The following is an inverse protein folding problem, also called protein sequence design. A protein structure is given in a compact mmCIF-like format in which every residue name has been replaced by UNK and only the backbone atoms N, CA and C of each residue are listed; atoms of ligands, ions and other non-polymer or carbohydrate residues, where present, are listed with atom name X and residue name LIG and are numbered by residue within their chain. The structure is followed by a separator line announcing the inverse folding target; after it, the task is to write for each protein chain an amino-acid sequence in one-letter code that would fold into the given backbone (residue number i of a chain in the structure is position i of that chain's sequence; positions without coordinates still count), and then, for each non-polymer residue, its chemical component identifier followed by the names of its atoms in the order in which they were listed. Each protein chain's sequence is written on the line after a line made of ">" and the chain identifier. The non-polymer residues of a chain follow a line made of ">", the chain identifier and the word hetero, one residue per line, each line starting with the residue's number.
data_IF_938141760462
#
_entry.id   IF_938141760462
#
_cell.length_a   1.000
_cell.length_b   1.000
_cell.length_c   1.000
_cell.angle_alpha   90.00
_cell.angle_beta   90.00
_cell.angle_gamma   90.00
#
_symmetry.space_group_name_H-M   'P 1'
#
loop_
_entity.id
_entity.type
_entity.pdbx_description
1 polymer ?
#
# COMPACT_ATOMS: atom_id res chain seq x y z
N UNK A 1 -15.74 25.68 -15.83
CA UNK A 1 -15.43 24.22 -16.77
C UNK A 1 -15.64 22.81 -15.14
N UNK A 2 -15.81 21.90 -15.58
CA UNK A 2 -15.78 20.74 -14.49
C UNK A 2 -14.30 20.33 -14.34
N UNK A 3 -14.09 20.63 -13.15
CA UNK A 3 -12.20 19.90 -12.79
C UNK A 3 -12.46 18.49 -13.59
N UNK A 4 -11.38 18.49 -13.91
CA UNK A 4 -11.24 16.91 -14.55
C UNK A 4 -10.78 16.13 -13.53
N UNK A 5 -11.48 15.11 -13.17
CA UNK A 5 -11.31 13.74 -11.55
C UNK A 5 -9.83 13.77 -11.65
N UNK A 6 -9.24 13.27 -10.00
CA UNK A 6 -8.23 13.45 -10.31
C UNK A 6 -7.89 11.95 -10.05
N UNK A 7 -6.50 11.46 -10.68
CA UNK A 7 -5.93 10.11 -10.72
C UNK A 7 -5.10 9.54 -9.60
N UNK A 8 -5.57 8.62 -9.10
CA UNK A 8 -4.94 7.25 -8.21
C UNK A 8 -4.53 6.24 -9.09
N UNK A 9 -3.59 5.78 -8.38
CA UNK A 9 -2.70 4.64 -8.62
C UNK A 9 -2.93 4.22 -7.37
N UNK A 10 -3.20 2.60 -7.38
CA UNK A 10 -3.25 1.75 -5.98
C UNK A 10 -2.43 0.41 -6.57
N UNK A 11 -1.22 -0.17 -6.11
CA UNK A 11 -0.47 -1.24 -6.69
C UNK A 11 -1.05 -2.39 -5.66
N UNK A 12 -0.99 -3.79 -5.69
CA UNK A 12 -2.08 -4.45 -5.17
C UNK A 12 -3.56 -4.62 -5.24
N UNK A 13 -4.13 -3.84 -5.75
CA UNK A 13 -5.31 -3.34 -5.69
C UNK A 13 -6.30 -4.63 -5.94
N UNK A 14 -5.99 -5.53 -6.49
CA UNK A 14 -7.06 -6.81 -6.78
C UNK A 14 -7.81 -7.33 -5.78
N UNK A 15 -7.26 -7.20 -4.58
CA UNK A 15 -7.56 -7.84 -3.05
C UNK A 15 -7.29 -7.25 -1.75
N UNK A 16 -7.80 -7.51 -0.82
CA UNK A 16 -7.73 -6.82 0.35
C UNK A 16 -8.13 -5.29 0.29
N UNK A 17 -6.80 -4.89 1.45
CA UNK A 17 -6.64 -3.49 1.35
C UNK A 17 -6.67 -2.85 0.09
N UNK A 18 -5.86 -2.93 -0.67
CA UNK A 18 -5.83 -2.75 -2.38
C UNK A 18 -7.14 -2.51 -2.92
N UNK A 19 -7.48 -3.39 -2.87
CA UNK A 19 -9.39 -3.38 -3.73
C UNK A 19 -9.89 -2.67 -2.54
N UNK A 20 -10.07 -2.49 -1.12
CA UNK A 20 -11.05 -1.44 -0.56
C UNK A 20 -10.22 0.16 -0.99
N UNK A 21 -9.19 -0.03 -0.81
CA UNK A 21 -8.46 1.86 -0.84
C UNK A 21 -8.93 2.29 -1.99
N UNK A 22 -8.83 1.02 -3.37
CA UNK A 22 -9.34 1.65 -4.69
C UNK A 22 -10.71 2.03 -4.59
N UNK A 23 -11.82 1.17 -4.02
CA UNK A 23 -13.31 1.30 -3.55
C UNK A 23 -13.78 2.57 -2.96
N UNK A 24 -12.66 2.94 -2.40
CA UNK A 24 -13.17 3.81 -1.52
C UNK A 24 -12.48 5.00 -2.11
N UNK A 25 -11.70 5.90 -2.58
CA UNK A 25 -10.76 6.49 -3.38
C UNK A 25 -12.31 6.73 -4.47
N UNK A 26 -12.52 5.82 -5.71
CA UNK A 26 -13.42 6.07 -6.92
C UNK A 26 -14.53 6.64 -5.61
N UNK A 27 -15.35 6.22 -4.90
CA UNK A 27 -16.27 6.97 -4.38
C UNK A 27 -16.03 7.87 -4.03
N UNK A 28 -14.76 8.77 -3.45
CA UNK A 28 -14.60 10.02 -3.25
C UNK A 28 -13.89 10.54 -4.75
N UNK A 29 -14.46 10.16 -5.83
CA UNK A 29 -14.32 10.92 -7.07
C UNK A 29 -12.59 11.21 -7.69
N UNK A 30 -12.11 9.88 -7.35
CA UNK A 30 -10.96 9.94 -8.19
C UNK A 30 -11.23 8.32 -9.17
N UNK A 31 -10.70 8.32 -10.34
CA UNK A 31 -10.24 7.83 -11.71
C UNK A 31 -9.05 6.63 -10.98
N UNK A 32 -9.21 5.18 -11.22
CA UNK A 32 -8.22 4.45 -10.85
C UNK A 32 -7.76 4.14 -11.70
N UNK A 33 -6.19 3.94 -11.81
CA UNK A 33 -5.04 2.64 -12.25
C UNK A 33 -5.03 1.50 -11.10
N UNK A 34 -5.36 0.28 -11.50
CA UNK A 34 -5.19 -0.67 -10.76
C UNK A 34 -3.99 -1.25 -11.01
N UNK A 35 -3.14 -1.84 -10.26
CA UNK A 35 -1.83 -2.71 -10.59
C UNK A 35 -2.28 -3.47 -9.92
N UNK A 36 -1.43 -4.84 -10.15
CA UNK A 36 -1.35 -5.76 -9.73
C UNK A 36 -1.18 -7.50 -10.90
N UNK A 37 -0.90 -8.44 -10.43
CA UNK A 37 0.05 -9.55 -10.90
C UNK A 37 -1.78 -10.23 -11.92
N UNK A 38 -2.64 -10.60 -11.25
CA UNK A 38 -3.76 -11.16 -11.56
C UNK A 38 -4.86 -10.05 -12.23
N UNK A 39 -5.15 -10.59 -13.68
CA UNK A 39 -6.01 -9.81 -14.13
C UNK A 39 -7.45 -9.94 -14.35
N UNK A 40 -7.78 -10.98 -13.76
CA UNK A 40 -9.10 -11.09 -13.53
C UNK A 40 -9.70 -10.78 -12.37
N UNK A 41 -8.41 -10.30 -10.99
CA UNK A 41 -8.83 -9.65 -9.67
C UNK A 41 -9.17 -8.01 -10.35
N UNK A 42 -7.94 -7.86 -11.18
CA UNK A 42 -8.31 -6.09 -11.32
C UNK A 42 -9.15 -5.62 -12.13
N UNK A 43 -9.54 -6.75 -13.37
CA UNK A 43 -10.60 -6.88 -13.71
C UNK A 43 -12.81 -6.43 -12.89
N UNK A 44 -12.47 -7.71 -12.31
CA UNK A 44 -13.56 -7.45 -11.37
C UNK A 44 -13.90 -6.43 -10.31
N UNK A 45 -12.66 -5.80 -9.92
CA UNK A 45 -12.42 -4.54 -8.78
C UNK A 45 -12.58 -3.17 -10.22
N UNK A 46 -11.82 -3.35 -11.39
CA UNK A 46 -12.63 -1.77 -12.34
C UNK A 46 -13.77 -1.81 -12.63
N UNK A 47 -14.66 -3.24 -12.92
CA UNK A 47 -16.12 -3.85 -12.93
C UNK A 47 -16.85 -2.73 -11.53
N UNK A 48 -16.02 -3.31 -10.67
CA UNK A 48 -16.98 -2.60 -9.32
C UNK A 48 -16.99 -0.80 -9.56
N UNK A 49 -15.86 -0.32 -9.67
CA UNK A 49 -15.54 0.98 -9.75
C UNK A 49 -16.32 1.67 -10.68
N UNK A 50 -16.43 1.26 -12.51
CA UNK A 50 -17.05 1.64 -13.07
C UNK A 50 -18.45 1.53 -12.57
N UNK A 51 -18.88 0.57 -12.01
CA UNK A 51 -20.48 0.92 -11.34
C UNK A 51 -20.89 1.97 -10.90
N UNK A 52 -19.54 2.55 -10.07
CA UNK A 52 -19.68 3.73 -9.43
C UNK A 52 -19.82 4.63 -9.95
N UNK A 53 -19.43 4.99 -11.15
CA UNK A 53 -19.52 5.97 -12.27
C UNK A 53 -18.27 6.78 -12.42
N UNK A 54 -17.39 6.21 -12.09
CA UNK A 54 -15.75 6.56 -12.08
C UNK A 54 -15.00 5.62 -13.25
N UNK A 55 -14.04 6.21 -14.09
CA UNK A 55 -13.46 5.52 -14.39
C UNK A 55 -12.11 4.53 -14.46
N UNK A 56 -12.18 3.18 -14.19
CA UNK A 56 -10.78 2.71 -13.64
C UNK A 56 -10.19 1.73 -14.86
N UNK A 57 -8.72 1.76 -15.15
CA UNK A 57 -7.76 0.76 -16.25
C UNK A 57 -7.33 -0.16 -15.22
N UNK A 58 -7.52 -1.22 -15.60
CA UNK A 58 -6.58 -2.49 -14.65
C UNK A 58 -5.37 -2.67 -15.94
N UNK A 59 -4.28 -2.54 -15.23
CA UNK A 59 -3.15 -3.37 -15.78
C UNK A 59 -2.01 -3.70 -14.69
N UNK A 60 -2.21 -5.40 -15.48
CA UNK A 60 -1.62 -6.25 -14.86
C UNK A 60 0.55 -5.48 -14.30
N UNK A 61 0.60 -5.97 -13.17
CA UNK A 61 1.68 -5.48 -12.74
C UNK A 61 2.54 -6.28 -11.86
N UNK A 62 3.87 -6.59 -12.32
CA UNK A 62 4.97 -7.24 -11.15
C UNK A 62 5.78 -6.16 -10.70
N UNK A 63 4.86 -5.90 -9.42
CA UNK A 63 6.21 -4.84 -9.00
C UNK A 63 7.74 -5.28 -8.55
N UNK A 64 7.92 -6.59 -8.10
CA UNK A 64 9.08 -6.91 -8.00
C UNK A 64 10.09 -6.92 -9.78
N UNK A 65 9.71 -6.39 -10.29
CA UNK A 65 10.26 -6.19 -11.54
C UNK A 65 9.57 -5.22 -12.23
N UNK A 66 11.82 -3.88 -12.27
CA UNK A 66 11.73 -2.64 -12.61
C UNK A 66 10.95 -3.16 -14.15
N UNK A 67 11.19 -3.39 -15.37
CA UNK A 67 10.42 -3.10 -16.68
C UNK A 67 9.05 -2.95 -16.66
N UNK A 68 8.27 -4.02 -15.74
CA UNK A 68 6.68 -4.12 -15.63
C UNK A 68 5.99 -2.42 -14.61
N UNK A 69 6.93 -2.26 -13.90
CA UNK A 69 7.13 -0.80 -12.96
C UNK A 69 6.75 0.29 -14.13
N UNK A 70 7.97 0.48 -14.89
CA UNK A 70 7.93 1.44 -16.08
C UNK A 70 7.15 0.93 -16.92
N UNK A 71 6.28 0.22 -17.60
CA UNK A 71 5.11 -0.15 -18.13
C UNK A 71 3.89 0.66 -18.05
N UNK A 72 3.43 0.17 -16.70
CA UNK A 72 2.90 0.66 -15.66
C UNK A 72 2.26 2.34 -15.62
N UNK A 73 3.48 3.20 -15.47
CA UNK A 73 3.42 4.45 -15.14
C UNK A 73 3.68 4.89 -16.21
N UNK A 74 4.13 4.54 -17.79
CA UNK A 74 4.15 4.81 -19.09
C UNK A 74 2.70 4.78 -19.39
N UNK A 75 1.89 3.90 -19.41
CA UNK A 75 0.53 3.33 -19.15
C UNK A 75 0.06 4.57 -18.43
N UNK A 76 0.29 4.77 -17.47
CA UNK A 76 -0.63 6.36 -16.70
C UNK A 76 -0.74 7.64 -17.36
N UNK A 77 0.61 7.88 -17.62
CA UNK A 77 1.06 9.02 -18.42
C UNK A 77 0.53 8.89 -19.70
N UNK A 78 0.29 7.88 -20.44
CA UNK A 78 -0.83 8.03 -21.94
C UNK A 78 -1.77 7.87 -21.32
N UNK A 79 -2.71 7.25 -20.75
CA UNK A 79 -4.20 7.34 -20.60
C UNK A 79 -4.89 8.72 -19.90
N UNK A 80 -4.05 8.98 -18.80
CA UNK A 80 -4.72 9.92 -17.83
C UNK A 80 -3.44 11.98 -18.09
N UNK A 81 -2.68 11.35 -18.52
CA UNK A 81 -1.44 12.63 -18.54
C UNK A 81 -0.86 13.46 -16.81
N UNK A 82 -1.53 12.10 -15.83
CA UNK A 82 -1.51 12.44 -14.22
C UNK A 82 -1.38 11.67 -13.43
N UNK A 83 -0.99 11.98 -12.26
CA UNK A 83 -0.86 11.64 -11.26
C UNK A 83 -1.30 11.74 -9.71
N UNK A 84 -2.18 11.94 -9.47
CA UNK A 84 -2.63 12.81 -8.29
C UNK A 84 -2.51 11.79 -7.03
N UNK A 85 -2.27 10.66 -7.19
CA UNK A 85 -2.51 9.56 -5.87
C UNK A 85 -1.71 8.50 -6.05
N UNK A 86 -0.35 8.43 -5.38
CA UNK A 86 0.24 6.55 -5.49
C UNK A 86 -0.40 6.02 -3.94
N UNK A 87 -0.60 4.87 -4.08
CA UNK A 87 -0.58 3.86 -2.92
C UNK A 87 0.01 3.05 -2.91
N UNK A 88 0.66 2.84 -2.66
CA UNK A 88 2.24 1.96 -2.38
C UNK A 88 1.39 0.67 -1.55
N UNK A 89 1.06 0.19 -2.19
CA UNK A 89 0.42 -1.17 -1.52
C UNK A 89 0.29 -2.54 -1.90
N UNK A 90 1.29 -2.71 -2.97
CA UNK A 90 1.84 -4.43 -3.17
C UNK A 90 2.90 -5.03 -1.96
N UNK A 91 2.23 -5.72 -1.70
CA UNK A 91 3.37 -6.48 -0.57
C UNK A 91 2.87 -8.08 -0.27
N UNK A 92 3.88 -9.28 0.32
CA UNK A 92 3.47 -10.26 0.42
C UNK A 92 4.29 -10.65 1.89
N UNK A 93 3.77 -11.51 2.16
CA UNK A 93 4.26 -11.68 3.61
C UNK A 93 5.50 -13.29 3.73
N UNK A 94 6.47 -13.65 4.93
CA UNK A 94 7.01 -14.83 4.54
C UNK A 94 6.39 -15.89 5.84
N UNK A 95 6.85 -17.35 5.64
CA UNK A 95 6.49 -18.43 6.03
C UNK A 95 7.17 -17.71 8.01
N UNK A 96 6.25 -18.57 8.78
CA UNK A 96 6.89 -17.92 10.30
C UNK A 96 7.62 -19.04 10.53
N UNK A 97 8.51 -18.78 10.44
CA UNK A 97 10.06 -20.03 11.13
C UNK A 97 11.00 -19.10 11.33
N UNK A 98 12.32 -19.94 12.10
CA UNK A 98 13.26 -19.58 12.87
C UNK A 98 14.23 -18.53 12.07
N UNK A 99 14.41 -17.54 12.09
CA UNK A 99 15.42 -17.09 11.65
C UNK A 99 16.59 -17.68 10.54
N UNK A 100 16.88 -18.36 11.29
CA UNK A 100 18.50 -19.36 10.38
C UNK A 100 17.69 -20.75 9.75
N UNK A 101 16.31 -20.59 9.60
CA UNK A 101 15.79 -21.39 9.08
C UNK A 101 14.83 -20.79 7.50
N UNK A 102 14.99 -19.57 7.50
CA UNK A 102 14.40 -18.75 6.34
C UNK A 102 14.94 -18.71 5.11
N UNK A 103 14.78 -19.16 3.87
CA UNK A 103 15.20 -19.51 2.60
C UNK A 103 15.60 -18.29 2.30
N UNK A 104 17.10 -18.00 1.42
CA UNK A 104 17.14 -16.52 1.04
C UNK A 104 15.94 -16.26 0.12
N UNK A 105 15.87 -16.97 -1.02
CA UNK A 105 14.81 -16.53 -2.00
C UNK A 105 13.39 -16.18 -1.78
N UNK A 106 12.82 -16.64 -0.11
CA UNK A 106 12.30 -15.81 0.55
C UNK A 106 12.23 -14.49 0.82
N UNK A 107 13.23 -14.52 1.77
CA UNK A 107 14.03 -12.64 1.77
C UNK A 107 13.51 -12.21 0.66
N UNK A 108 14.69 -12.53 -0.32
CA UNK A 108 15.03 -11.72 -1.68
C UNK A 108 13.88 -11.03 -2.26
N UNK A 109 12.47 -12.39 -2.50
CA UNK A 109 11.12 -11.93 -2.69
C UNK A 109 10.70 -11.25 -1.57
N UNK A 110 10.71 -10.96 -0.84
CA UNK A 110 9.64 -10.03 0.62
C UNK A 110 10.65 -8.87 0.10
N UNK A 111 11.95 -8.40 -0.17
CA UNK A 111 12.37 -7.08 0.18
C UNK A 111 12.23 -7.10 -1.57
N UNK A 112 12.46 -7.33 -3.21
CA UNK A 112 12.04 -7.27 -3.99
C UNK A 112 10.77 -6.86 -4.20
N UNK A 113 9.42 -7.25 -3.48
CA UNK A 113 7.65 -6.91 -3.51
C UNK A 113 8.00 -5.74 -2.75
N UNK A 114 8.04 -5.92 -1.21
CA UNK A 114 7.45 -4.85 -0.47
C UNK A 114 8.72 -3.58 -0.01
N UNK A 115 9.79 -3.56 -0.73
CA UNK A 115 10.68 -2.41 -0.46
C UNK A 115 11.16 -1.71 -1.70
N UNK A 116 11.89 -2.41 -2.65
CA UNK A 116 12.10 -2.81 -3.64
C UNK A 116 10.88 -2.19 -5.00
N UNK A 117 10.21 -2.62 -4.94
CA UNK A 117 8.98 -2.41 -6.08
C UNK A 117 8.87 -0.89 -5.54
N UNK A 118 8.03 -0.58 -4.05
CA UNK A 118 7.29 0.44 -3.60
C UNK A 118 8.87 1.66 -3.44
N UNK A 119 9.84 1.54 -3.82
CA UNK A 119 10.81 2.50 -4.18
C UNK A 119 11.01 2.88 -5.41
N UNK A 120 10.96 1.83 -6.55
CA UNK A 120 10.67 2.25 -7.88
C UNK A 120 9.66 2.58 -8.28
N UNK A 121 8.55 2.22 -7.26
CA UNK A 121 6.98 2.96 -7.52
C UNK A 121 7.03 3.97 -7.33
N UNK A 122 7.65 4.86 -5.98
CA UNK A 122 7.81 6.18 -5.80
C UNK A 122 8.30 6.97 -6.91
N UNK A 123 9.55 6.39 -7.06
CA UNK A 123 10.54 6.99 -8.48
C UNK A 123 9.88 7.25 -9.35
N UNK A 124 9.11 6.68 -10.13
CA UNK A 124 8.07 6.92 -11.29
C UNK A 124 7.41 7.65 -10.95
N UNK A 125 6.65 7.51 -9.89
CA UNK A 125 5.50 9.00 -9.44
C UNK A 125 6.13 9.78 -9.30
N UNK A 126 7.18 10.14 -8.59
CA UNK A 126 7.74 11.49 -8.83
C UNK A 126 8.20 12.06 -10.23
N UNK A 127 8.52 11.22 -10.79
CA UNK A 127 9.02 11.90 -12.11
C UNK A 127 7.53 12.65 -13.11
N UNK A 128 5.99 11.44 -12.72
CA UNK A 128 4.89 12.10 -13.51
C UNK A 128 4.70 13.75 -12.53
N UNK A 129 4.57 13.76 -11.08
CA UNK A 129 4.17 14.46 -10.58
C UNK A 129 4.81 15.84 -10.54
N UNK A 130 6.54 16.01 -10.80
CA UNK A 130 7.01 16.86 -10.83
C UNK A 130 6.23 17.77 -12.61
N UNK A 131 6.28 17.20 -13.10
CA UNK A 131 6.48 17.29 -14.50
C UNK A 131 5.02 17.96 -15.26
N UNK A 132 3.57 17.58 -14.35
CA UNK A 132 2.11 17.48 -14.83
C UNK A 132 2.17 19.25 -14.45
N UNK A 133 1.00 19.42 -14.88
CA UNK A 133 0.62 21.08 -14.19
C UNK A 133 -1.16 20.56 -13.56
N UNK A 134 -1.52 20.96 -12.87
CA UNK A 134 -0.86 21.59 -11.99
C UNK A 134 0.43 20.42 -11.33
N UNK A 135 1.14 21.43 -10.66
CA UNK A 135 2.24 20.09 -10.04
C UNK A 135 2.21 19.77 -8.90
N UNK A 136 2.77 18.64 -8.74
CA UNK A 136 2.60 17.70 -7.15
C UNK A 136 2.04 16.70 -7.44
N UNK A 137 0.99 16.29 -6.04
CA UNK A 137 0.85 14.88 -5.57
C UNK A 137 0.75 14.23 -4.02
N UNK A 138 0.95 13.38 -4.00
CA UNK A 138 0.42 12.58 -2.55
C UNK A 138 0.76 11.17 -3.29
N UNK A 139 1.82 10.61 -2.30
CA UNK A 139 2.47 9.20 -2.41
C UNK A 139 2.21 9.14 -1.02
N UNK A 140 1.25 7.63 -0.41
CA UNK A 140 0.74 7.20 0.28
C UNK A 140 1.64 5.72 1.07
N UNK A 141 2.79 5.28 1.25
CA UNK A 141 2.93 4.43 1.67
C UNK A 141 2.03 3.01 2.40
N UNK A 142 2.06 1.96 2.12
CA UNK A 142 1.77 0.58 3.41
C UNK A 142 2.49 0.38 4.19
N UNK A 143 2.61 1.01 5.29
CA UNK A 143 2.94 0.59 6.66
C UNK A 143 2.83 -0.71 7.07
N UNK A 144 2.74 -0.76 8.29
CA UNK A 144 2.69 -1.85 9.16
C UNK A 144 2.91 -1.50 10.75
N UNK A 145 2.07 -1.97 12.11
CA UNK A 145 2.50 -2.10 13.02
C UNK A 145 3.99 -2.57 13.29
N UNK A 146 4.36 -3.57 12.25
CA UNK A 146 5.62 -4.26 12.41
C UNK A 146 6.52 -3.16 12.04
N UNK A 147 6.22 -2.57 11.84
CA UNK A 147 7.29 -1.34 11.47
C UNK A 147 7.66 -0.29 13.31
N UNK A 148 7.26 -0.94 13.81
CA UNK A 148 7.80 -0.72 15.36
C UNK A 148 7.46 -1.64 16.58
N UNK A 149 6.92 -2.90 16.14
CA UNK A 149 6.92 -3.75 16.97
C UNK A 149 7.02 -5.06 16.28
N UNK A 150 8.08 -5.78 16.06
CA UNK A 150 7.99 -7.31 15.51
C UNK A 150 6.98 -8.16 16.22
N UNK A 151 6.64 -9.27 15.10
CA UNK A 151 5.99 -10.53 15.67
C UNK A 151 7.27 -11.84 15.93
N UNK A 152 7.50 -12.99 16.44
CA UNK A 152 7.92 -13.89 16.49
C UNK A 152 8.56 -14.57 14.99
N UNK A 153 9.34 -14.82 14.66
CA UNK A 153 9.34 -15.29 13.10
C UNK A 153 9.03 -14.58 12.27
N UNK A 154 9.12 -13.42 11.65
CA UNK A 154 8.89 -12.41 11.22
C UNK A 154 9.62 -11.72 10.34
N UNK A 155 11.06 -11.86 10.37
CA UNK A 155 12.09 -10.93 9.61
C UNK A 155 12.05 -10.51 8.76
N UNK A 156 11.55 -11.31 7.70
CA UNK A 156 11.65 -10.78 6.18
C UNK A 156 10.61 -9.36 6.10
N UNK A 157 9.35 -9.70 6.70
CA UNK A 157 8.49 -8.56 6.95
C UNK A 157 8.60 -7.38 7.77
N UNK A 158 9.38 -7.55 9.02
CA UNK A 158 9.13 -6.36 9.44
C UNK A 158 10.69 -5.62 9.15
N UNK A 159 11.67 -6.28 8.62
CA UNK A 159 12.96 -5.50 8.03
C UNK A 159 12.43 -4.95 6.96
N UNK A 160 11.33 -5.03 6.45
CA UNK A 160 10.92 -4.22 5.02
C UNK A 160 10.36 -3.18 5.37
N UNK A 161 9.33 -3.36 6.43
CA UNK A 161 8.42 -2.14 7.11
C UNK A 161 9.26 -1.09 7.69
N UNK A 162 10.04 -1.85 8.43
CA UNK A 162 11.04 -0.65 9.44
C UNK A 162 11.46 0.01 7.90
N UNK A 163 12.26 -0.39 7.07
CA UNK A 163 12.78 0.14 5.61
C UNK A 163 11.90 0.90 5.52
N UNK A 164 10.52 0.83 5.05
CA UNK A 164 9.12 1.75 4.49
C UNK A 164 9.10 2.95 5.06
N UNK A 165 9.39 3.01 6.76
CA UNK A 165 9.54 3.98 7.44
C UNK A 165 10.33 5.18 6.97
N UNK A 166 11.84 4.65 6.53
CA UNK A 166 13.05 5.54 6.51
C UNK A 166 12.82 6.26 4.79
N UNK A 167 11.98 5.12 3.93
CA UNK A 167 11.78 5.15 2.18
C UNK A 167 10.69 7.26 2.33
N UNK A 168 9.67 6.72 3.53
CA UNK A 168 8.43 7.33 3.22
C UNK A 168 9.23 8.58 4.14
N UNK A 169 10.01 8.80 5.12
CA UNK A 169 10.66 10.03 5.51
C UNK A 169 11.52 10.82 4.48
N UNK A 170 12.72 10.06 3.93
CA UNK A 170 13.46 10.32 2.81
C UNK A 170 12.55 11.21 1.22
N UNK A 171 11.44 9.98 1.68
CA UNK A 171 10.66 11.01 0.36
C UNK A 171 10.07 12.37 0.58
N UNK A 172 9.34 12.23 2.22
CA UNK A 172 8.80 13.52 2.36
C UNK A 172 9.59 14.47 2.52
N UNK A 173 10.85 14.30 2.55
CA UNK A 173 11.90 15.78 2.92
C UNK A 173 12.69 16.07 1.58
N UNK A 174 13.10 15.10 0.47
CA UNK A 174 13.28 15.38 -1.15
C UNK A 174 12.64 15.70 -1.76
N UNK A 175 11.01 15.97 -1.66
CA UNK A 175 10.01 16.51 -2.44
C UNK A 175 8.81 16.75 -2.43
N UNK A 176 9.87 17.98 -1.34
CA UNK A 176 9.02 19.37 -0.08
C UNK A 176 8.95 20.59 -1.56
N UNK A 177 10.30 20.77 -2.25
CA UNK A 177 10.02 21.62 -3.13
C UNK A 177 9.21 21.31 -4.91
N UNK A 178 8.68 20.28 -4.51
CA UNK A 178 7.52 20.13 -5.94
C UNK A 178 5.86 19.71 -5.50
N UNK A 179 5.89 20.11 -4.10
CA UNK A 179 4.10 20.07 -3.75
C UNK A 179 4.27 18.82 -3.87
N UNK A 180 5.34 17.56 -3.51
CA UNK A 180 4.58 16.26 -3.73
C UNK A 180 4.67 15.57 -1.92
N UNK A 181 3.92 15.67 -1.26
CA UNK A 181 3.65 14.97 0.07
C UNK A 181 3.55 13.26 0.04
N UNK A 182 4.71 13.09 0.99
CA UNK A 182 4.54 11.44 1.24
C UNK A 182 4.34 11.18 2.94
N UNK A 183 3.57 10.03 2.91
CA UNK A 183 3.09 10.09 4.17
C UNK A 183 3.21 8.13 4.18
N UNK A 184 2.96 7.99 5.50
CA UNK A 184 2.63 6.41 5.55
C UNK A 184 1.78 5.53 6.26
N UNK A 185 0.63 5.22 6.39
CA UNK A 185 -0.14 4.51 6.99
C UNK A 185 0.10 3.15 7.70
N UNK A 186 0.22 3.08 8.43
CA UNK A 186 0.60 2.08 9.77
C UNK A 186 -0.30 0.87 9.96
N UNK A 187 -0.71 -0.10 9.16
CA UNK A 187 -2.00 -1.39 9.05
C UNK A 187 -1.85 -2.12 10.24
N UNK A 188 -2.43 -2.51 11.22
CA UNK A 188 -2.49 -3.50 12.15
C UNK A 188 -3.53 -4.58 11.75
N UNK A 189 -4.12 -5.71 11.96
CA UNK A 189 -4.96 -6.72 12.00
C UNK A 189 -6.11 -6.40 10.75
N UNK A 190 -5.98 -6.00 9.06
CA UNK A 190 -7.36 -6.07 8.58
C UNK A 190 -7.50 -7.46 8.08
N UNK A 191 -8.69 -7.65 7.94
CA UNK A 191 -9.07 -8.82 7.21
C UNK A 191 -9.12 -9.01 6.04
N UNK A 192 -8.01 -9.70 5.70
CA UNK A 192 -7.81 -10.00 3.86
C UNK A 192 -7.22 -10.92 3.72
N UNK A 193 -6.90 -11.66 2.75
CA UNK A 193 -6.33 -12.72 2.47
C UNK A 193 -4.99 -13.33 2.92
N UNK A 194 -4.29 -11.83 2.92
CA UNK A 194 -2.80 -11.88 4.02
C UNK A 194 -2.81 -12.60 5.05
N UNK A 195 -3.78 -12.02 6.07
CA UNK A 195 -4.14 -11.97 7.38
C UNK A 195 -4.72 -13.27 7.95
N UNK A 196 -5.57 -13.67 6.78
CA UNK A 196 -6.67 -15.31 7.21
C UNK A 196 -5.44 -16.40 8.25
N UNK A 197 -4.71 -16.30 7.87
CA UNK A 197 -3.79 -17.46 8.79
C UNK A 197 -3.92 -17.15 10.34
N UNK A 198 -4.00 -15.48 10.44
CA UNK A 198 -3.81 -15.38 12.23
C UNK A 198 -5.34 -15.42 12.79
N UNK A 199 -6.35 -16.03 12.02
CA UNK A 199 -7.28 -16.36 12.93
C UNK A 199 -8.17 -17.69 12.54
N UNK A 200 -7.04 -18.76 12.06
CA UNK A 200 -7.18 -19.73 11.87
C UNK A 200 -6.41 -20.50 13.08
N UNK A 201 -7.30 -21.66 13.39
CA UNK A 201 -6.69 -23.11 14.38
C UNK A 201 -6.58 -21.67 15.46
N UNK A 202 -5.24 -22.42 16.33
CA UNK A 202 -4.55 -21.86 17.78
C UNK A 202 -4.26 -19.91 17.54
N UNK A 203 -4.61 -19.62 16.46
CA UNK A 203 -3.71 -18.56 15.93
C UNK A 203 -2.05 -17.88 15.91
N UNK A 204 -2.13 -16.93 16.13
CA UNK A 204 -0.23 -16.95 16.12
C UNK A 204 0.33 -16.67 17.17
N UNK A 205 2.07 -17.01 17.24
CA UNK A 205 2.81 -16.98 17.90
C UNK A 205 2.72 -15.60 18.76
N UNK A 206 2.84 -15.35 19.97
CA UNK A 206 2.71 -14.29 20.99
C UNK A 206 4.55 -14.52 21.37
N UNK A 207 5.32 -12.77 22.07
CA UNK A 207 6.33 -12.89 22.65
C UNK A 207 6.29 -13.67 23.22
N UNK A 208 5.11 -14.29 24.47
CA UNK A 208 5.83 -14.76 25.86
C UNK A 208 5.66 -16.59 25.20
N UNK A 209 5.72 -17.28 24.27
CA UNK A 209 5.78 -18.34 23.40
C UNK A 209 3.71 -18.76 23.50
N UNK A 210 2.94 -18.23 23.86
CA UNK A 210 1.69 -19.05 23.96
C UNK A 210 0.93 -18.16 22.22
N UNK A 211 -0.03 -19.20 22.13
CA UNK A 211 -0.23 -19.00 20.58
C UNK A 211 -1.87 -18.26 20.67
N UNK A 212 -2.25 -17.06 20.15
CA UNK A 212 -3.64 -16.10 20.18
C UNK A 212 -4.24 -15.82 18.74
N UNK A 213 -5.50 -16.09 18.96
CA UNK A 213 -6.25 -15.23 17.61
C UNK A 213 -6.47 -14.06 17.80
N UNK A 214 -5.65 -13.47 17.05
CA UNK A 214 -5.59 -11.84 17.21
C UNK A 214 -7.03 -11.20 16.51
N UNK A 215 -7.83 -10.05 17.08
CA UNK A 215 -8.59 -9.64 15.97
C UNK A 215 -8.10 -8.78 15.21
N UNK A 216 -9.16 -8.72 14.11
CA UNK A 216 -8.90 -7.83 12.52
C UNK A 216 -10.14 -6.87 12.42
N UNK A 217 -9.52 -5.68 12.00
CA UNK A 217 -11.06 -5.32 11.46
C UNK A 217 -10.89 -5.30 9.88
N UNK A 218 -12.49 -4.19 9.69
CA UNK A 218 -12.29 -4.51 8.18
C UNK A 218 -11.25 -3.63 7.38
N UNK A 219 -11.31 -3.95 5.86
CA UNK A 219 -10.17 -3.64 5.63
C UNK A 219 -10.52 -2.16 4.74
N UNK A 220 -11.70 -1.68 4.90
CA UNK A 220 -12.66 -0.69 4.43
C UNK A 220 -12.37 0.56 5.17
N UNK A 221 -11.99 -0.06 6.37
CA UNK A 221 -11.21 1.39 7.65
C UNK A 221 -10.21 1.72 6.98
N UNK A 222 -9.35 0.99 6.48
CA UNK A 222 -7.97 0.80 5.73
C UNK A 222 -8.14 1.93 4.93
N UNK A 223 -9.08 1.75 3.93
CA UNK A 223 -9.67 2.34 2.43
C UNK A 223 -9.93 4.09 2.96
N UNK A 224 -10.49 3.95 4.06
CA UNK A 224 -11.33 5.70 4.48
C UNK A 224 -9.94 6.16 5.09
N UNK A 225 -9.02 5.65 5.54
CA UNK A 225 -7.77 6.23 6.33
C UNK A 225 -7.05 6.62 4.59
N UNK A 226 -6.81 5.74 3.29
CA UNK A 226 -6.03 6.53 2.90
C UNK A 226 -7.14 7.52 1.68
N UNK A 227 -7.97 7.37 1.65
CA UNK A 227 -8.69 9.02 1.36
C UNK A 227 -8.76 10.15 2.08
N UNK A 228 -8.66 9.82 3.20
CA UNK A 228 -8.67 11.09 4.04
C UNK A 228 -7.28 11.19 3.94
N UNK A 229 -5.92 10.61 3.81
CA UNK A 229 -5.13 11.40 4.03
C UNK A 229 -5.09 12.07 2.28
N UNK A 230 -5.35 11.40 0.95
CA UNK A 230 -5.44 11.42 -0.25
C UNK A 230 -6.24 13.17 -0.51
N UNK A 231 -7.23 13.36 0.42
CA UNK A 231 -7.92 14.11 0.31
C UNK A 231 -7.34 15.93 0.64
N UNK A 232 -6.82 15.67 1.75
CA UNK A 232 -5.95 16.83 2.30
C UNK A 232 -5.45 17.58 0.83
N UNK A 233 -5.03 18.79 1.39
CA UNK A 233 -4.48 19.85 0.10
C UNK A 233 -2.69 19.54 0.30
N UNK A 234 -1.92 20.23 -0.60
CA UNK A 234 -0.64 19.83 -0.75
C UNK A 234 0.24 20.23 0.32
N UNK A 235 -0.28 21.28 0.47
CA UNK A 235 0.24 22.16 1.48
C UNK A 235 0.71 21.65 3.04
N UNK A 236 -0.85 20.54 3.14
CA UNK A 236 -0.62 19.68 4.40
C UNK A 236 -0.34 18.22 4.47
N UNK A 237 0.15 17.52 5.35
CA UNK A 237 1.00 15.79 5.02
C UNK A 237 0.75 15.21 6.00
N UNK A 238 0.12 14.02 6.39
CA UNK A 238 -0.40 13.28 7.25
C UNK A 238 1.09 12.12 7.08
N UNK A 239 2.05 12.65 8.19
CA UNK A 239 3.29 11.81 7.69
C UNK A 239 3.67 10.33 8.14
N UNK A 240 2.30 10.21 9.09
CA UNK A 240 2.30 8.93 9.69
C UNK A 240 0.84 8.27 10.19
N UNK A 241 0.15 7.39 10.40
CA UNK A 241 -0.84 7.35 10.62
C UNK A 241 -1.00 5.89 11.22
N UNK A 242 -1.70 5.58 12.19
CA UNK A 242 -1.92 4.06 12.74
C UNK A 242 -3.10 3.40 12.46
N UNK A 243 -3.76 2.70 11.81
CA UNK A 243 -5.27 2.21 11.73
C UNK A 243 -5.00 0.83 12.16
N UNK A 244 -5.75 0.17 13.15
CA UNK A 244 -5.64 -0.91 13.83
C UNK A 244 -6.78 -1.53 14.33
N UNK A 245 -7.11 -3.13 14.44
CA UNK A 245 -7.88 -3.42 15.28
C UNK A 245 -7.84 -3.08 16.37
N UNK A 246 -8.94 -2.19 17.61
CA UNK A 246 -8.85 -1.74 18.91
C UNK A 246 -8.62 -2.92 19.63
N UNK A 247 -8.85 -4.15 19.74
CA UNK A 247 -8.39 -4.97 20.99
C UNK A 247 -7.34 -6.06 20.62
N UNK A 248 -6.29 -5.84 19.25
CA UNK A 248 -5.13 -6.24 18.86
C UNK A 248 -4.08 -6.33 19.76
N UNK A 249 -3.23 -7.18 19.94
CA UNK A 249 -1.77 -6.87 20.85
C UNK A 249 -1.23 -5.62 20.22
N UNK A 250 -0.61 -4.46 20.67
CA UNK A 250 0.49 -3.58 20.11
C UNK A 250 1.01 -2.76 21.24
N UNK A 251 -0.09 -1.82 21.84
CA UNK A 251 0.43 -1.21 23.04
C UNK A 251 0.12 -2.10 23.80
N UNK A 252 1.19 -2.20 25.06
CA UNK A 252 1.50 -3.54 26.24
C UNK A 252 1.89 -4.66 25.72
N UNK A 253 1.94 -4.78 24.55
CA UNK A 253 2.90 -5.72 24.41
C UNK A 253 4.37 -5.79 24.64
N UNK A 254 4.85 -6.81 25.78
CA UNK A 254 5.97 -6.84 26.41
C UNK A 254 6.09 -7.72 27.60
#
# INVERSE_FOLDING_TARGET
>A
MAASAKIALVTGAGTGVGRAAAIALAKAGYNLVLAGRRKEMLDKVAGEINALGAQALAVPTDVSKRESIVSLFATVKSSFGRLDVLFNNAGIGAPAVPLEDLPFETWQNVVATNLTGMFLCTQEAIKIMKGQNPRGGRIINNGSISAHAPRPYSVAYTSTKHAVTGLTKSTSLDCRPYDICCGQVDIGNAATPLTERMVQGEGVLQPDGRKMIEPRMEADHVGNAVVYMASLPLDTNVLFMTVMANKMPFVGRG
#
